data_IF_683355312927
#
_entry.id   IF_683355312927
#
_cell.length_a   1.000
_cell.length_b   1.000
_cell.length_c   1.000
_cell.angle_alpha   90.00
_cell.angle_beta   90.00
_cell.angle_gamma   90.00
#
_symmetry.space_group_name_H-M   'P 1'
#
loop_
_entity.id
_entity.type
_entity.pdbx_description
1 polymer ?
#
# COMPACT_ATOMS: atom_id res chain seq x y z
N UNK A 1 -12.94 -8.98 29.58
CA UNK A 1 -12.24 -7.57 28.93
C UNK A 1 -11.37 -7.68 27.47
N UNK A 2 -12.30 -6.75 27.05
CA UNK A 2 -11.66 -5.77 25.29
C UNK A 2 -10.86 -5.14 25.87
N UNK A 3 -9.31 -5.02 26.06
CA UNK A 3 -8.54 -3.77 25.60
C UNK A 3 -8.73 -3.58 24.30
N UNK A 4 -9.48 -2.79 23.57
CA UNK A 4 -9.42 -1.98 22.52
C UNK A 4 -8.34 -1.60 22.62
N UNK A 5 -7.10 -1.51 22.30
CA UNK A 5 -6.33 -0.87 21.46
C UNK A 5 -6.54 -0.03 20.44
N UNK A 6 -7.17 1.52 20.32
CA UNK A 6 -8.03 1.56 19.71
C UNK A 6 -7.35 2.30 18.21
N UNK A 7 -6.54 1.24 17.60
CA UNK A 7 -5.69 1.37 16.41
C UNK A 7 -6.85 0.56 15.37
N UNK A 8 -7.90 1.34 14.70
CA UNK A 8 -8.44 0.75 13.80
C UNK A 8 -8.01 -0.08 12.60
N UNK A 9 -7.54 -0.97 12.44
CA UNK A 9 -7.19 -2.11 12.05
C UNK A 9 -7.68 -2.41 10.89
N UNK A 10 -6.36 -2.23 9.61
CA UNK A 10 -6.66 -1.10 8.89
C UNK A 10 -7.28 -2.73 7.55
N UNK A 11 -8.64 -2.25 7.21
CA UNK A 11 -8.90 -3.41 6.42
C UNK A 11 -8.37 -3.13 4.67
N UNK A 12 -8.81 -4.26 4.25
CA UNK A 12 -8.38 -4.68 2.85
C UNK A 12 -9.57 -3.68 2.19
N UNK A 13 -10.92 -3.41 2.19
CA UNK A 13 -11.54 -1.57 1.65
C UNK A 13 -10.72 -0.59 1.75
N UNK A 14 -10.40 -0.46 3.26
CA UNK A 14 -9.32 0.61 3.27
C UNK A 14 -8.16 0.92 2.63
N UNK A 15 -7.52 -0.40 2.20
CA UNK A 15 -6.27 -0.41 1.45
C UNK A 15 -6.49 0.03 0.14
N UNK A 16 -7.18 -0.49 -0.73
CA UNK A 16 -7.87 -0.52 -1.87
C UNK A 16 -8.35 1.02 -2.12
N UNK A 17 -8.70 1.98 -1.22
CA UNK A 17 -9.23 3.01 -1.38
C UNK A 17 -8.00 4.40 -1.42
N UNK A 18 -6.98 3.49 -0.89
CA UNK A 18 -5.63 4.29 -0.62
C UNK A 18 -4.61 3.83 -1.71
N UNK A 19 -4.79 2.79 -2.29
CA UNK A 19 -4.07 2.48 -3.82
C UNK A 19 -4.75 3.55 -4.81
N UNK A 20 -5.89 3.53 -4.74
CA UNK A 20 -6.44 4.28 -5.53
C UNK A 20 -6.22 5.64 -5.95
N UNK A 21 -5.99 6.13 -4.05
CA UNK A 21 -5.94 7.54 -4.32
C UNK A 21 -4.08 7.95 -4.50
N UNK A 22 -3.46 6.83 -4.68
CA UNK A 22 -2.26 6.72 -4.88
C UNK A 22 -1.84 6.88 -6.11
N UNK A 23 -2.92 5.56 -6.99
CA UNK A 23 -2.44 6.22 -8.15
C UNK A 23 -2.93 7.17 -8.99
N UNK A 24 -4.68 7.65 -8.60
CA UNK A 24 -4.95 9.00 -9.23
C UNK A 24 -3.65 10.26 -8.73
N UNK A 25 -2.99 10.13 -7.77
CA UNK A 25 -2.07 11.19 -7.64
C UNK A 25 -0.50 10.93 -8.32
N UNK A 26 -0.65 9.89 -8.47
CA UNK A 26 0.22 9.62 -9.43
C UNK A 26 0.61 9.93 -10.83
N UNK A 27 -0.76 9.70 -11.22
CA UNK A 27 -1.28 9.88 -12.94
C UNK A 27 -0.93 11.56 -12.82
N UNK A 28 -1.34 12.51 -11.89
CA UNK A 28 -1.48 13.78 -11.67
C UNK A 28 0.21 14.19 -12.02
N UNK A 29 0.84 12.92 -11.40
CA UNK A 29 2.49 13.74 -11.88
C UNK A 29 3.04 13.33 -12.41
N UNK A 30 1.93 12.27 -13.53
CA UNK A 30 2.77 11.48 -14.50
C UNK A 30 4.38 10.70 -14.15
N UNK A 31 4.08 9.86 -13.11
CA UNK A 31 4.97 8.99 -12.35
C UNK A 31 4.41 7.68 -12.47
N UNK A 32 4.64 6.75 -13.14
CA UNK A 32 4.10 5.52 -12.87
C UNK A 32 4.61 4.81 -11.36
N UNK A 33 3.96 4.59 -10.71
CA UNK A 33 4.21 3.25 -9.49
C UNK A 33 3.55 2.63 -8.82
N UNK A 34 4.26 1.98 -7.66
CA UNK A 34 3.99 0.73 -7.31
C UNK A 34 3.75 1.44 -6.00
N UNK A 35 2.38 0.96 -5.65
CA UNK A 35 2.14 1.16 -4.22
C UNK A 35 1.70 -0.36 -3.68
N UNK A 36 2.01 -0.92 -2.23
CA UNK A 36 1.82 -1.79 -1.29
C UNK A 36 1.71 -1.76 0.11
N UNK A 37 0.98 -2.64 0.65
CA UNK A 37 0.53 -2.38 2.29
C UNK A 37 0.40 -3.55 2.89
N UNK A 38 0.97 -3.38 4.43
CA UNK A 38 0.90 -4.71 5.04
C UNK A 38 0.16 -4.36 6.07
N UNK A 39 -0.36 -5.61 6.87
CA UNK A 39 -1.09 -5.51 8.36
C UNK A 39 -0.07 -5.41 9.31
N UNK A 40 -0.92 -5.40 10.35
CA UNK A 40 0.29 -5.28 11.74
C UNK A 40 1.20 -6.05 12.03
N UNK A 41 0.94 -7.15 11.29
CA UNK A 41 1.65 -8.36 11.65
C UNK A 41 2.92 -8.27 10.60
N UNK A 42 2.85 -6.77 9.15
CA UNK A 42 3.63 -7.21 8.33
C UNK A 42 3.58 -8.09 7.37
N UNK A 43 2.57 -8.77 7.12
CA UNK A 43 1.73 -9.16 6.36
C UNK A 43 1.81 -8.60 4.90
N UNK A 44 1.49 -8.92 3.61
CA UNK A 44 1.10 -8.04 2.17
C UNK A 44 -0.19 -8.36 2.26
N UNK A 45 -1.10 -7.23 2.20
CA UNK A 45 -2.42 -7.00 2.10
C UNK A 45 -2.71 -6.91 0.26
N UNK A 46 -2.07 -5.48 0.11
CA UNK A 46 -1.98 -5.17 -0.99
C UNK A 46 -0.58 -5.11 -2.08
N UNK A 47 -0.63 -5.21 -3.18
CA UNK A 47 0.55 -4.76 -4.06
C UNK A 47 -0.57 -4.37 -5.33
N UNK A 48 -0.53 -2.90 -5.21
CA UNK A 48 -0.98 -2.29 -6.91
C UNK A 48 -0.11 -1.63 -7.41
N UNK A 49 0.59 -2.17 -9.06
CA UNK A 49 1.35 -2.10 -9.94
C UNK A 49 0.87 -0.93 -11.37
N UNK A 50 0.98 0.19 -11.22
CA UNK A 50 0.40 1.33 -12.44
C UNK A 50 1.41 0.48 -13.90
N UNK A 51 1.04 0.54 -14.73
CA UNK A 51 1.50 0.32 -16.20
C UNK A 51 2.88 1.07 -16.38
N UNK A 52 3.86 0.60 -17.05
CA UNK A 52 4.98 1.43 -17.27
C UNK A 52 5.51 1.51 -15.45
N UNK A 53 5.73 1.17 -14.62
CA UNK A 53 6.14 1.26 -13.37
C UNK A 53 7.71 0.34 -13.40
N UNK A 54 8.18 0.56 -13.03
CA UNK A 54 10.02 0.09 -13.01
C UNK A 54 9.79 -1.28 -12.05
N UNK A 55 10.00 -2.26 -12.91
CA UNK A 55 9.70 -3.69 -12.30
C UNK A 55 10.49 -3.71 -10.88
N UNK A 56 11.72 -3.35 -11.25
CA UNK A 56 12.67 -3.78 -9.98
C UNK A 56 11.96 -2.93 -8.55
N UNK A 57 11.19 -1.71 -9.01
CA UNK A 57 10.21 -0.98 -7.42
C UNK A 57 9.42 -2.51 -7.02
N UNK A 58 8.89 -3.28 -7.41
CA UNK A 58 7.89 -4.53 -6.57
C UNK A 58 8.50 -4.54 -5.50
N UNK A 59 9.94 -4.88 -5.62
CA UNK A 59 10.12 -5.67 -4.40
C UNK A 59 10.37 -3.93 -2.99
N UNK A 60 11.18 -3.17 -3.64
CA UNK A 60 11.30 -1.99 -3.01
C UNK A 60 9.84 -1.53 -2.31
N UNK A 61 8.66 -1.11 -2.90
CA UNK A 61 7.64 -1.05 -2.53
C UNK A 61 7.04 -2.00 -1.17
N UNK A 62 7.26 -3.04 -1.48
CA UNK A 62 6.95 -4.41 -0.24
C UNK A 62 7.82 -3.91 0.52
N UNK A 63 8.94 -3.58 0.76
CA UNK A 63 9.96 -4.11 1.77
C UNK A 63 10.12 -2.65 2.14
N UNK A 64 9.68 -1.56 1.91
CA UNK A 64 9.35 -0.36 2.38
C UNK A 64 8.22 -0.40 3.25
N UNK A 65 6.92 -1.08 2.82
CA UNK A 65 5.85 -1.08 3.61
C UNK A 65 5.97 -1.88 4.71
N UNK A 66 7.18 -2.86 4.67
CA UNK A 66 7.48 -4.00 5.61
C UNK A 66 7.93 -3.16 7.10
N UNK A 67 8.75 -1.86 6.37
CA UNK A 67 9.42 -1.59 7.40
C UNK A 67 9.18 -0.38 7.84
N UNK A 68 8.32 0.46 7.45
CA UNK A 68 7.48 1.65 8.39
C UNK A 68 6.78 1.82 9.69
#
# INVERSE_FOLDING_TARGET
MKKLNDVKELSLEIVKEMAKAAEAKACEMNVPVIFAAVDAGANLMLMHRMEDAFLTSIDIAINKAYTA
#
